data_IF_525454844579
#
_entry.id   IF_525454844579
#
_cell.length_a   1.000
_cell.length_b   1.000
_cell.length_c   1.000
_cell.angle_alpha   90.00
_cell.angle_beta   90.00
_cell.angle_gamma   90.00
#
_symmetry.space_group_name_H-M   'P 1'
#
loop_
_entity.id
_entity.type
_entity.pdbx_description
1 polymer ?
#
# COMPACT_ATOMS: atom_id res chain seq x y z
N UNK A 1 -7.42 6.58 9.92
CA UNK A 1 -7.88 6.19 8.96
C UNK A 1 -7.44 6.65 7.36
N UNK A 2 -7.54 6.80 6.55
CA UNK A 2 -7.36 7.28 5.57
C UNK A 2 -7.65 7.42 4.16
N UNK A 3 -7.24 8.56 3.37
CA UNK A 3 -8.21 9.43 2.00
C UNK A 3 -7.36 9.06 1.18
N UNK A 4 -7.97 8.54 -0.27
CA UNK A 4 -7.46 8.23 -1.69
C UNK A 4 -8.37 9.30 -2.46
N UNK A 5 -7.24 10.01 -3.02
CA UNK A 5 -6.91 10.79 -4.05
C UNK A 5 -6.69 10.43 -5.67
N UNK A 6 -8.13 9.51 -6.28
CA UNK A 6 -7.69 8.76 -7.62
C UNK A 6 -7.71 9.99 -8.79
N UNK A 7 -6.40 9.95 -9.48
CA UNK A 7 -6.68 10.49 -10.77
C UNK A 7 -6.99 9.53 -11.95
N UNK A 8 -8.31 9.39 -12.06
CA UNK A 8 -8.80 8.76 -12.74
C UNK A 8 -8.56 8.36 -14.54
N UNK A 9 -7.91 9.64 -15.10
CA UNK A 9 -7.16 10.16 -16.30
C UNK A 9 -6.00 9.72 -16.41
N UNK A 10 -5.17 9.28 -15.36
CA UNK A 10 -4.00 8.97 -15.56
C UNK A 10 -4.12 7.59 -15.47
N UNK A 11 -4.93 6.65 -14.19
CA UNK A 11 -4.43 5.38 -14.01
C UNK A 11 -5.21 4.52 -14.49
N UNK A 12 -6.54 5.21 -14.99
CA UNK A 12 -7.64 4.11 -16.01
C UNK A 12 -8.09 2.70 -15.01
N UNK A 13 -8.16 1.96 -15.61
CA UNK A 13 -8.67 0.75 -15.09
C UNK A 13 -7.53 0.21 -14.03
N UNK A 14 -6.15 0.82 -14.43
CA UNK A 14 -5.23 0.03 -13.03
C UNK A 14 -5.65 0.61 -11.31
N UNK A 15 -6.17 2.08 -11.59
CA UNK A 15 -5.77 2.40 -10.53
C UNK A 15 -6.66 2.39 -9.52
N UNK A 16 -7.95 1.54 -9.85
CA UNK A 16 -8.71 0.71 -8.90
C UNK A 16 -8.65 -0.59 -8.40
N UNK A 17 -7.44 -1.08 -8.64
CA UNK A 17 -7.47 -2.13 -8.22
C UNK A 17 -7.00 -2.15 -7.09
N UNK A 18 -7.89 -2.68 -6.02
CA UNK A 18 -7.79 -3.06 -4.75
C UNK A 18 -8.74 -1.71 -4.09
N UNK A 19 -9.51 -1.32 -4.44
CA UNK A 19 -10.79 -0.83 -3.84
C UNK A 19 -11.37 -1.25 -2.68
N UNK A 20 -11.92 -2.41 -3.41
CA UNK A 20 -12.74 -3.52 -2.52
C UNK A 20 -12.05 -4.42 -1.33
N UNK A 21 -10.45 -4.08 -0.76
CA UNK A 21 -9.93 -4.20 0.22
C UNK A 21 -10.02 -2.82 1.39
N UNK A 22 -10.19 -2.02 0.90
CA UNK A 22 -10.57 -0.75 1.94
C UNK A 22 -12.04 -0.63 2.49
N UNK A 23 -11.67 -0.45 4.43
CA UNK A 23 -12.18 -0.34 5.14
C UNK A 23 -13.62 0.61 4.87
N UNK A 24 -14.55 0.66 6.22
CA UNK A 24 -15.70 1.21 6.37
C UNK A 24 -15.09 2.44 6.49
N UNK A 25 -13.71 3.25 7.44
CA UNK A 25 -13.17 4.45 7.72
C UNK A 25 -12.32 5.12 6.45
N UNK A 26 -12.08 4.20 5.86
CA UNK A 26 -11.53 4.34 4.45
C UNK A 26 -12.23 5.81 3.42
N UNK A 27 -11.72 6.58 2.84
CA UNK A 27 -12.34 7.45 2.53
C UNK A 27 -11.87 8.00 0.81
N UNK A 28 -12.76 7.54 -0.59
CA UNK A 28 -12.09 7.63 -1.64
C UNK A 28 -13.15 8.78 -2.47
N UNK A 29 -11.69 10.16 -2.90
CA UNK A 29 -12.30 10.85 -4.32
C UNK A 29 -11.89 10.43 -5.57
N UNK A 30 -12.58 9.48 -6.20
CA UNK A 30 -12.18 9.50 -8.02
C UNK A 30 -12.24 11.14 -8.88
N UNK A 31 -11.61 11.42 -9.36
CA UNK A 31 -11.26 12.10 -10.12
C UNK A 31 -11.59 12.08 -11.11
N UNK A 32 -12.16 12.57 -12.35
CA UNK A 32 -12.37 12.29 -13.76
C UNK A 32 -12.50 13.28 -14.26
N UNK A 33 -12.30 13.35 -15.93
CA UNK A 33 -12.17 14.26 -16.88
C UNK A 33 -13.47 14.05 -18.04
N UNK A 34 -13.88 14.33 -18.65
CA UNK A 34 -14.91 14.16 -19.99
C UNK A 34 -13.53 12.88 -20.98
N UNK A 35 -12.54 13.17 -20.75
CA UNK A 35 -12.12 12.60 -21.52
C UNK A 35 -11.75 11.22 -20.78
N UNK A 36 -11.86 10.96 -19.47
CA UNK A 36 -11.71 9.68 -18.82
C UNK A 36 -13.30 9.82 -17.99
N UNK A 37 -14.58 10.09 -18.92
CA UNK A 37 -15.82 9.89 -18.33
C UNK A 37 -16.22 8.17 -17.93
N UNK A 38 -15.85 7.28 -18.80
CA UNK A 38 -16.22 5.93 -18.52
C UNK A 38 -15.51 4.65 -18.02
N UNK A 39 -16.26 4.12 -16.87
CA UNK A 39 -15.54 3.05 -16.14
C UNK A 39 -16.35 1.56 -16.83
N UNK A 40 -15.54 0.23 -16.71
CA UNK A 40 -16.08 -0.55 -17.19
C UNK A 40 -16.79 -1.27 -15.83
N UNK A 41 -17.35 -2.74 -16.12
CA UNK A 41 -18.68 -3.13 -15.17
C UNK A 41 -17.18 -3.59 -14.50
N UNK A 42 -16.23 -4.14 -14.51
CA UNK A 42 -15.42 -4.51 -13.85
C UNK A 42 -15.01 -4.36 -12.46
N UNK A 43 -14.87 -2.50 -12.48
CA UNK A 43 -14.74 -1.20 -12.28
C UNK A 43 -15.73 -1.07 -11.14
N UNK A 44 -16.82 -0.93 -11.81
CA UNK A 44 -18.34 -0.37 -11.35
C UNK A 44 -18.49 -1.63 -9.78
N UNK A 45 -18.20 -2.94 -10.35
CA UNK A 45 -18.16 -4.26 -9.89
C UNK A 45 -17.47 -3.95 -8.40
N UNK A 46 -16.33 -3.51 -8.57
CA UNK A 46 -15.10 -3.41 -7.53
C UNK A 46 -16.02 -2.30 -6.30
N UNK A 47 -16.29 -0.87 -7.08
CA UNK A 47 -16.39 0.12 -6.72
C UNK A 47 -17.48 -0.39 -5.54
N UNK A 48 -18.69 -0.87 -6.10
CA UNK A 48 -19.88 -1.38 -4.97
C UNK A 48 -19.48 -2.36 -4.10
N UNK A 49 -18.54 -2.96 -4.53
CA UNK A 49 -18.21 -4.20 -3.04
C UNK A 49 -17.01 -3.64 -2.17
N UNK A 50 -16.43 -2.65 -2.44
CA UNK A 50 -15.99 -1.57 -1.36
C UNK A 50 -16.39 -1.35 -0.33
N UNK A 51 -16.20 -1.17 0.97
CA UNK A 51 -16.73 -0.70 2.60
C UNK A 51 -16.48 0.85 2.61
N UNK A 52 -15.58 1.52 1.68
CA UNK A 52 -15.27 2.69 2.09
C UNK A 52 -16.22 3.73 1.14
N UNK A 53 -16.15 4.91 1.81
CA UNK A 53 -16.76 6.13 1.15
C UNK A 53 -16.66 6.53 0.16
N UNK A 54 -16.95 6.16 -0.99
CA UNK A 54 -16.71 6.63 -2.13
C UNK A 54 -17.58 8.18 -2.82
N UNK A 55 -16.23 9.16 -3.18
CA UNK A 55 -17.36 10.27 -3.82
C UNK A 55 -16.48 10.49 -5.03
N UNK A 56 -17.50 10.66 -6.43
CA UNK A 56 -17.28 11.33 -7.59
C UNK A 56 -17.16 12.72 -7.98
N UNK A 57 -16.00 13.21 -8.40
CA UNK A 57 -15.39 14.33 -8.15
C UNK A 57 -14.99 14.92 -9.41
N UNK A 58 -16.36 15.18 -10.36
CA UNK A 58 -16.38 15.75 -11.68
C UNK A 58 -15.29 16.94 -12.13
N UNK A 59 -14.23 16.51 -12.69
CA UNK A 59 -13.75 17.94 -13.38
C UNK A 59 -14.74 18.70 -14.52
N UNK A 60 -14.76 19.47 -14.46
CA UNK A 60 -15.83 20.57 -14.94
C UNK A 60 -14.69 20.99 -16.07
N UNK A 61 -15.21 21.23 -17.63
CA UNK A 61 -14.06 21.58 -18.51
C UNK A 61 -13.07 22.47 -17.81
N UNK A 62 -11.97 22.26 -17.86
CA UNK A 62 -10.54 22.77 -17.91
C UNK A 62 -9.55 22.95 -18.62
N UNK A 63 -8.62 23.65 -18.62
CA UNK A 63 -7.17 23.69 -19.24
C UNK A 63 -6.43 22.02 -18.78
N UNK A 64 -5.20 21.84 -19.47
CA UNK A 64 -4.64 20.69 -19.67
C UNK A 64 -4.34 20.22 -18.03
N UNK A 65 -4.31 20.75 -17.28
CA UNK A 65 -3.81 20.44 -15.66
C UNK A 65 -4.84 20.78 -14.67
N UNK A 66 -6.08 20.52 -14.82
CA UNK A 66 -7.43 21.20 -13.84
C UNK A 66 -7.34 19.97 -13.09
N UNK A 67 -7.43 18.68 -13.85
CA UNK A 67 -7.73 17.40 -12.31
C UNK A 67 -6.23 18.58 -11.45
N UNK A 68 -5.15 18.00 -12.13
CA UNK A 68 -3.84 18.25 -10.83
C UNK A 68 -4.58 19.11 -9.94
N UNK A 69 -4.84 20.85 -10.66
CA UNK A 69 -5.21 21.66 -9.50
C UNK A 69 -6.39 21.65 -8.50
N UNK A 70 -7.80 20.60 -8.99
CA UNK A 70 -8.53 20.49 -8.91
C UNK A 70 -8.07 19.14 -7.17
N UNK A 71 -7.60 18.54 -7.72
CA UNK A 71 -6.75 17.20 -6.78
C UNK A 71 -5.75 18.07 -5.95
N UNK A 72 -5.31 18.96 -6.05
CA UNK A 72 -4.36 19.76 -5.08
C UNK A 72 -4.83 20.18 -4.14
N UNK A 73 -5.90 21.19 -4.40
CA UNK A 73 -6.53 21.83 -4.11
C UNK A 73 -7.61 21.33 -2.73
N UNK A 74 -8.18 20.25 -3.65
CA UNK A 74 -8.84 19.18 -2.61
C UNK A 74 -8.19 18.38 -1.47
N UNK A 75 -7.14 17.96 -1.91
CA UNK A 75 -5.83 17.63 -0.71
C UNK A 75 -5.73 18.63 0.70
N UNK A 76 -5.07 19.99 -0.29
CA UNK A 76 -5.06 21.18 0.80
C UNK A 76 -6.19 20.97 1.53
N UNK A 77 -7.47 21.35 1.47
CA UNK A 77 -8.87 21.09 2.33
C UNK A 77 -9.19 19.93 3.11
N UNK A 78 -8.61 18.69 2.61
CA UNK A 78 -9.06 17.93 3.66
C UNK A 78 -7.76 17.47 4.64
N UNK A 79 -6.46 17.72 4.44
CA UNK A 79 -5.58 17.76 5.42
C UNK A 79 -5.91 19.16 6.68
N UNK A 80 -6.27 20.18 6.13
CA UNK A 80 -6.65 21.61 6.89
C UNK A 80 -7.80 21.49 8.33
N UNK A 81 -8.95 20.34 7.47
CA UNK A 81 -9.85 19.28 8.12
C UNK A 81 -9.30 18.48 9.19
N UNK A 82 -8.51 18.38 8.94
CA UNK A 82 -7.71 17.06 9.44
C UNK A 82 -8.99 15.54 9.21
N UNK A 83 -9.20 15.46 8.14
CA UNK A 83 -10.31 14.53 7.56
C UNK A 83 -9.26 13.33 7.67
N UNK A 84 -8.53 12.76 7.49
CA UNK A 84 -8.12 11.36 7.79
C UNK A 84 -6.11 11.72 8.36
N UNK A 85 -5.61 10.39 9.07
CA UNK A 85 -4.26 10.43 9.34
C UNK A 85 -2.88 10.27 8.06
N UNK A 86 -3.49 9.69 6.86
CA UNK A 86 -2.93 9.37 5.92
C UNK A 86 -3.65 9.52 4.56
N UNK A 87 -2.95 10.48 3.69
CA UNK A 87 -3.59 11.02 2.20
C UNK A 87 -2.72 10.25 1.08
N UNK A 88 -3.06 9.28 0.23
CA UNK A 88 -3.06 8.50 -0.76
C UNK A 88 -3.06 9.46 -2.07
N UNK A 89 -2.23 9.64 -2.79
CA UNK A 89 -2.66 10.28 -4.50
C UNK A 89 -2.48 9.13 -5.26
N UNK A 90 -3.25 8.56 -5.95
CA UNK A 90 -3.20 7.94 -6.60
C UNK A 90 -3.30 7.82 -8.46
N UNK A 91 -1.74 8.23 -9.19
CA UNK A 91 -1.57 8.24 -9.87
C UNK A 91 -0.45 7.54 -10.42
N UNK A 92 -0.20 7.67 -11.78
CA UNK A 92 1.08 7.37 -12.63
C UNK A 92 1.70 8.78 -13.05
N UNK A 93 1.87 10.01 -12.95
CA UNK A 93 2.55 11.03 -13.16
C UNK A 93 3.43 11.47 -11.43
N UNK A 94 4.01 11.37 -12.14
CA UNK A 94 5.25 11.85 -11.40
C UNK A 94 4.99 13.49 -10.77
N UNK A 95 4.42 14.03 -11.59
CA UNK A 95 3.99 15.80 -11.35
C UNK A 95 3.77 15.64 -9.68
N UNK A 96 2.85 15.10 -9.33
CA UNK A 96 2.59 14.85 -7.58
C UNK A 96 3.30 14.36 -6.76
N UNK A 97 4.36 13.86 -6.99
CA UNK A 97 5.81 14.13 -6.38
C UNK A 97 5.96 15.38 -5.64
N UNK A 98 5.70 16.16 -6.18
CA UNK A 98 6.26 17.27 -5.52
C UNK A 98 4.83 17.43 -4.37
N UNK A 99 3.42 17.43 -4.49
CA UNK A 99 2.75 17.57 -3.21
C UNK A 99 3.39 16.53 -2.22
N UNK A 100 3.76 15.31 -2.55
CA UNK A 100 3.94 14.54 -1.19
C UNK A 100 5.33 14.89 -0.66
N UNK A 101 5.85 15.69 -1.00
CA UNK A 101 7.20 16.22 -0.61
C UNK A 101 6.96 17.39 0.26
N UNK A 102 6.65 18.44 -0.50
CA UNK A 102 5.49 19.87 0.10
C UNK A 102 4.81 19.59 1.63
N UNK A 103 4.19 18.03 1.64
CA UNK A 103 3.50 18.39 2.60
C UNK A 103 4.23 17.04 4.09
N UNK A 104 5.10 16.49 3.41
CA UNK A 104 6.42 15.38 4.15
C UNK A 104 7.01 16.44 5.18
N UNK A 105 7.52 17.37 4.11
CA UNK A 105 8.50 18.90 5.05
C UNK A 105 7.59 19.41 6.12
N UNK A 106 5.85 19.37 6.26
CA UNK A 106 5.24 19.85 7.54
C UNK A 106 4.38 18.62 8.32
N UNK A 107 5.49 17.41 8.09
CA UNK A 107 5.05 16.61 9.03
C UNK A 107 3.60 15.87 8.58
N UNK A 108 3.10 16.05 7.37
CA UNK A 108 2.02 15.49 6.72
C UNK A 108 2.06 14.03 5.90
N UNK A 109 1.63 13.23 5.96
CA UNK A 109 1.68 11.81 5.79
C UNK A 109 0.82 11.92 4.13
N UNK A 110 1.38 12.67 3.15
CA UNK A 110 1.14 12.38 1.87
C UNK A 110 1.89 11.33 0.81
N UNK A 111 1.52 10.26 0.55
CA UNK A 111 2.11 9.49 -0.39
C UNK A 111 1.06 9.11 -1.82
N UNK A 112 2.25 9.34 -3.06
CA UNK A 112 1.77 8.78 -4.14
C UNK A 112 1.97 7.77 -4.30
N UNK A 113 1.03 6.83 -4.70
CA UNK A 113 1.05 5.37 -5.41
C UNK A 113 0.41 5.12 -6.64
N UNK A 114 0.56 3.92 -7.62
CA UNK A 114 0.14 4.04 -8.86
C UNK A 114 -1.26 3.10 -8.88
N UNK A 115 -1.82 2.41 -7.79
CA UNK A 115 -2.79 1.80 -7.15
C UNK A 115 -2.86 2.04 -6.21
N UNK A 116 -4.32 1.57 -6.08
CA UNK A 116 -4.37 1.29 -4.54
C UNK A 116 -3.71 -0.19 -3.68
N UNK A 117 -3.84 -0.88 -4.25
CA UNK A 117 -3.10 -2.24 -4.14
C UNK A 117 -1.31 -2.12 -3.68
N UNK A 118 -0.83 -1.20 -4.03
CA UNK A 118 0.24 -0.51 -3.77
C UNK A 118 0.23 -0.24 -2.49
N UNK A 119 -0.98 0.39 -1.43
CA UNK A 119 -0.98 0.37 0.07
C UNK A 119 -1.28 -1.28 0.51
N UNK A 120 -1.69 -1.85 0.02
CA UNK A 120 -1.87 -3.65 0.29
C UNK A 120 -0.89 -4.15 0.52
N UNK A 121 0.43 -3.70 -0.41
CA UNK A 121 1.47 -4.42 -0.20
C UNK A 121 2.38 -3.95 1.17
N UNK A 122 2.38 -2.45 1.22
CA UNK A 122 2.90 -1.72 2.22
C UNK A 122 2.01 -1.82 3.50
N UNK A 123 0.77 -2.38 3.20
CA UNK A 123 0.43 -2.67 5.03
C UNK A 123 0.51 -3.92 5.08
N UNK A 124 0.73 -4.92 4.30
CA UNK A 124 0.24 -6.14 4.20
C UNK A 124 2.12 -6.37 4.88
N UNK A 125 3.01 -5.63 4.28
CA UNK A 125 4.47 -5.68 4.77
C UNK A 125 4.36 -5.20 6.14
N UNK A 126 4.59 -4.03 6.47
CA UNK A 126 3.92 -3.63 7.81
C UNK A 126 3.70 -4.59 8.42
N UNK A 127 2.07 -4.61 8.36
CA UNK A 127 2.13 -5.66 9.60
C UNK A 127 2.53 -6.99 9.49
N UNK A 128 3.66 -7.54 8.35
CA UNK A 128 4.15 -8.86 8.42
C UNK A 128 5.65 -8.48 9.45
N UNK A 129 6.05 -7.18 9.23
CA UNK A 129 7.24 -6.79 10.23
C UNK A 129 6.86 -6.63 11.68
N UNK A 130 5.25 -5.87 12.00
CA UNK A 130 5.21 -5.90 12.73
C UNK A 130 4.59 -7.43 13.58
N UNK A 131 4.30 -8.51 12.93
CA UNK A 131 4.24 -9.87 13.74
C UNK A 131 5.47 -10.22 13.93
N UNK A 132 6.57 -10.30 12.74
CA UNK A 132 7.71 -10.29 12.75
C UNK A 132 8.50 -9.94 14.01
N UNK A 133 8.45 -8.58 14.47
CA UNK A 133 8.83 -8.43 15.45
C UNK A 133 8.53 -8.58 16.73
N UNK A 134 6.85 -8.87 16.87
CA UNK A 134 6.38 -9.71 17.72
C UNK A 134 6.84 -10.55 18.01
N UNK A 135 7.08 -11.60 17.31
CA UNK A 135 7.65 -13.21 17.46
C UNK A 135 8.90 -13.50 17.72
N UNK A 136 9.74 -12.41 16.98
CA UNK A 136 11.20 -12.57 17.61
C UNK A 136 11.71 -11.73 18.46
N UNK A 137 10.49 -10.99 19.25
CA UNK A 137 11.67 -10.28 20.36
C UNK A 137 11.79 -10.41 21.80
N UNK A 138 12.38 -12.14 21.61
CA UNK A 138 13.39 -12.72 22.57
C UNK A 138 14.55 -13.02 21.33
N UNK A 139 14.85 -12.53 20.40
CA UNK A 139 15.85 -12.93 19.06
C UNK A 139 16.32 -11.59 18.92
N UNK A 140 17.43 -11.41 20.06
CA UNK A 140 18.32 -9.38 19.66
C UNK A 140 18.89 -9.52 18.60
N UNK A 141 19.76 -10.71 18.84
CA UNK A 141 20.62 -11.12 17.12
C UNK A 141 19.86 -10.75 15.95
N UNK A 142 18.66 -10.62 15.62
CA UNK A 142 17.65 -11.37 14.51
C UNK A 142 17.38 -10.10 14.18
N UNK A 143 17.79 -9.74 12.64
CA UNK A 143 17.29 -8.44 11.48
C UNK A 143 15.68 -8.73 11.13
N UNK A 144 14.99 -8.03 11.61
CA UNK A 144 13.52 -8.21 11.12
C UNK A 144 13.76 -8.22 9.69
N UNK A 145 14.10 -7.34 9.14
CA UNK A 145 14.22 -6.83 7.70
C UNK A 145 15.16 -8.29 7.31
N UNK A 146 16.11 -8.24 7.31
CA UNK A 146 16.65 -9.77 6.85
C UNK A 146 15.59 -10.55 6.73
N UNK A 147 15.00 -11.08 7.65
CA UNK A 147 13.49 -12.37 7.66
C UNK A 147 12.87 -12.04 6.68
N UNK A 148 12.30 -10.72 6.74
CA UNK A 148 11.11 -10.11 5.76
C UNK A 148 11.65 -10.13 4.09
N UNK A 149 13.18 -9.76 4.10
CA UNK A 149 14.02 -10.22 2.66
C UNK A 149 13.71 -11.58 2.60
N UNK A 150 13.93 -12.53 2.96
CA UNK A 150 14.31 -13.98 2.65
C UNK A 150 12.77 -14.56 2.49
N UNK A 151 11.78 -13.90 3.76
CA UNK A 151 10.38 -14.56 3.01
C UNK A 151 10.33 -13.82 1.37
N UNK A 152 10.27 -12.76 1.21
CA UNK A 152 9.86 -12.45 -0.12
C UNK A 152 10.86 -13.26 -1.02
N UNK A 153 12.08 -13.27 -1.04
CA UNK A 153 12.72 -13.59 -2.35
C UNK A 153 12.81 -15.26 -2.24
N UNK A 154 12.39 -15.80 -1.24
CA UNK A 154 12.01 -17.42 -2.01
C UNK A 154 10.52 -17.61 -1.79
N UNK A 155 10.20 -18.48 -2.85
CA UNK A 155 8.80 -19.05 -3.19
C UNK A 155 8.39 -20.46 -2.24
N UNK A 156 9.50 -20.87 -1.87
CA UNK A 156 9.20 -22.28 -0.94
C UNK A 156 9.80 -22.32 -0.02
N UNK A 157 9.32 -22.96 1.08
CA UNK A 157 9.94 -23.07 2.60
C UNK A 157 10.57 -23.39 3.03
N UNK A 158 11.16 -24.64 1.66
CA UNK A 158 12.57 -25.16 2.00
C UNK A 158 13.21 -23.91 1.53
N UNK A 159 13.58 -23.00 0.49
CA UNK A 159 14.42 -22.19 0.04
C UNK A 159 14.58 -20.87 1.06
N UNK A 160 13.27 -20.60 2.01
CA UNK A 160 13.74 -19.82 3.43
C UNK A 160 14.34 -20.27 4.45
N UNK A 161 14.09 -21.83 4.49
CA UNK A 161 14.96 -22.08 6.13
C UNK A 161 16.69 -22.65 5.32
N UNK A 162 17.04 -23.20 4.37
CA UNK A 162 17.97 -22.75 3.61
C UNK A 162 18.94 -21.21 3.91
N UNK A 163 18.36 -20.15 3.17
CA UNK A 163 18.59 -18.88 3.18
C UNK A 163 19.00 -18.14 4.90
N UNK A 164 18.05 -18.81 5.57
CA UNK A 164 18.37 -18.68 6.75
C UNK A 164 19.20 -19.42 7.79
N UNK A 165 19.68 -20.78 7.72
CA UNK A 165 20.64 -21.42 7.71
C UNK A 165 22.13 -20.48 7.49
N UNK A 166 21.85 -19.79 6.21
CA UNK A 166 23.38 -19.60 5.47
C UNK A 166 23.63 -18.14 6.23
N UNK A 167 22.15 -17.15 6.09
CA UNK A 167 21.82 -15.59 7.19
C UNK A 167 22.71 -15.91 8.39
N UNK A 168 22.03 -16.78 9.43
CA UNK A 168 22.05 -17.43 10.95
C UNK A 168 22.89 -18.35 10.87
N UNK A 169 24.39 -18.79 10.58
CA UNK A 169 24.74 -19.92 11.22
C UNK A 169 25.36 -20.52 12.42
N UNK A 170 25.13 -21.19 13.34
CA UNK A 170 25.61 -21.93 14.46
C UNK A 170 25.26 -23.38 14.99
N UNK A 171 26.31 -23.53 15.42
CA UNK A 171 27.27 -24.64 15.88
C UNK A 171 26.64 -26.09 15.27
N UNK A 172 25.00 -26.16 15.66
CA UNK A 172 24.10 -27.06 15.02
C UNK A 172 23.08 -26.91 14.31
N UNK A 173 23.15 -25.58 13.84
CA UNK A 173 21.96 -24.96 12.73
C UNK A 173 20.12 -24.63 13.83
N UNK A 174 20.60 -24.30 15.34
CA UNK A 174 19.66 -24.66 16.33
C UNK A 174 19.08 -23.03 16.54
N UNK A 175 19.60 -22.28 15.68
CA UNK A 175 19.63 -20.57 15.71
C UNK A 175 18.12 -20.21 14.59
N UNK A 176 19.17 -20.31 13.34
CA UNK A 176 17.77 -21.00 12.08
C UNK A 176 17.00 -21.97 11.79
N UNK A 177 17.23 -22.85 12.99
CA UNK A 177 16.22 -23.87 13.16
C UNK A 177 15.18 -23.42 14.08
N UNK A 178 15.39 -22.56 15.25
CA UNK A 178 14.55 -22.02 16.19
C UNK A 178 13.77 -20.56 14.97
N UNK A 179 14.41 -19.52 14.43
CA UNK A 179 13.85 -18.75 14.10
C UNK A 179 12.76 -19.27 12.64
N UNK A 180 13.35 -20.39 12.24
CA UNK A 180 12.35 -20.80 11.54
C UNK A 180 11.33 -21.29 11.89
N UNK A 181 10.72 -22.03 12.82
CA UNK A 181 9.87 -22.79 13.71
C UNK A 181 9.28 -21.32 13.85
N UNK A 182 9.41 -20.79 14.56
CA UNK A 182 9.21 -18.94 14.84
C UNK A 182 8.02 -18.40 13.93
N UNK A 183 8.96 -18.31 12.84
CA UNK A 183 8.17 -17.33 11.98
C UNK A 183 6.93 -18.34 10.37
N UNK A 184 7.27 -19.61 11.18
CA UNK A 184 6.48 -20.50 10.36
C UNK A 184 4.84 -20.42 10.36
N UNK A 185 4.18 -20.03 11.44
CA UNK A 185 2.87 -19.83 11.14
C UNK A 185 2.65 -18.48 9.78
N UNK A 186 3.44 -17.31 9.75
CA UNK A 186 4.02 -16.69 8.82
C UNK A 186 4.24 -17.09 7.01
N UNK A 187 4.19 -18.23 7.04
CA UNK A 187 4.45 -19.54 5.85
C UNK A 187 3.70 -20.07 5.89
N UNK A 188 2.50 -20.12 5.63
CA UNK A 188 0.67 -20.73 5.29
C UNK A 188 1.08 -21.07 4.18
N UNK A 189 1.35 -19.64 3.19
CA UNK A 189 0.83 -19.70 2.04
C UNK A 189 2.34 -20.22 1.09
N UNK A 190 3.32 -20.13 1.75
CA UNK A 190 4.44 -20.60 1.00
C UNK A 190 4.12 -22.29 0.30
N UNK A 191 4.88 -22.59 -0.82
CA UNK A 191 4.64 -23.51 -1.66
C UNK A 191 5.69 -24.68 -0.46
N UNK A 192 4.92 -25.48 -0.12
CA UNK A 192 5.07 -26.68 0.28
C UNK A 192 6.41 -27.68 -0.04
N UNK A 193 7.97 -28.26 0.09
CA UNK A 193 8.43 -28.56 -0.31
C UNK A 193 8.08 -29.53 -1.37
#
# INVERSE_FOLDING_TARGET
MSYYLVDFENVKKDGLDGIHKLGKEDRVCIFYSKNADSITFDQHRRIIESQAAIEFCKVEVGSKNALDFQLATQLGYLIANRSADQYFIVSKDKGFEILSGYWKNRDVNVTLIADITGRSHNQEFEETRAKLRELLKEEEDVDVDDIHKIMQQYKTKQGISNALMKKYPSKDNKKSSKIYKTIKPLLADKKGS
#
